data_IF_203255272064
#
_entry.id   IF_203255272064
#
_cell.length_a   1.000
_cell.length_b   1.000
_cell.length_c   1.000
_cell.angle_alpha   90.00
_cell.angle_beta   90.00
_cell.angle_gamma   90.00
#
_symmetry.space_group_name_H-M   'P 1'
#
loop_
_entity.id
_entity.type
_entity.pdbx_description
1 polymer ?
#
# COMPACT_ATOMS: atom_id res chain seq x y z
N UNK A 1 1.40 9.95 -10.89
CA UNK A 1 1.33 10.10 -9.71
C UNK A 1 0.75 10.35 -9.03
N UNK A 2 0.66 9.36 -7.67
CA UNK A 2 -0.29 9.45 -6.51
C UNK A 2 -0.39 10.80 -5.56
N UNK A 3 -1.62 11.49 -5.28
CA UNK A 3 -1.59 12.87 -4.86
C UNK A 3 -1.52 12.19 -3.37
N UNK A 4 -1.98 11.67 -2.92
CA UNK A 4 -2.23 11.54 -1.74
C UNK A 4 -1.72 9.69 -1.21
N UNK A 5 -0.68 9.40 -0.02
CA UNK A 5 -0.10 8.04 0.64
C UNK A 5 -0.26 8.44 1.65
N UNK A 6 -0.73 7.66 2.45
CA UNK A 6 -1.08 7.38 3.94
C UNK A 6 -0.79 5.71 4.53
N UNK A 7 0.65 6.00 4.83
CA UNK A 7 0.51 4.09 5.95
C UNK A 7 -0.37 4.36 7.33
N UNK A 8 -1.02 3.13 7.39
CA UNK A 8 -1.42 2.52 8.88
C UNK A 8 -1.10 1.95 9.10
N UNK A 9 -0.01 1.39 10.25
CA UNK A 9 0.51 0.41 10.71
C UNK A 9 -0.33 -0.32 12.27
N UNK A 10 -1.08 -1.44 11.72
CA UNK A 10 -2.08 -1.99 12.79
C UNK A 10 -1.27 -3.03 13.35
N UNK A 11 -0.61 -2.27 14.77
CA UNK A 11 -0.14 -2.76 14.90
C UNK A 11 -0.72 -3.74 16.33
N UNK A 12 -1.55 -4.94 15.99
CA UNK A 12 -2.56 -5.43 16.96
C UNK A 12 -1.26 -6.81 17.53
N UNK A 13 -0.53 -6.16 18.64
CA UNK A 13 -0.38 -6.72 19.87
C UNK A 13 -0.01 -8.27 19.48
N UNK A 14 0.80 -8.78 18.24
CA UNK A 14 0.74 -10.21 17.86
C UNK A 14 1.79 -10.47 16.83
N UNK A 15 2.53 -11.15 16.81
CA UNK A 15 3.73 -11.56 15.88
C UNK A 15 3.53 -11.18 14.39
N UNK A 16 2.36 -11.00 13.82
CA UNK A 16 1.70 -11.05 12.62
C UNK A 16 1.59 -9.16 12.42
N UNK A 17 2.49 -8.42 12.11
CA UNK A 17 2.10 -7.07 11.70
C UNK A 17 1.39 -7.07 10.53
N UNK A 18 0.86 -6.44 10.47
CA UNK A 18 -0.12 -5.55 9.19
C UNK A 18 -0.21 -4.76 8.87
N UNK A 19 0.61 -4.00 7.93
CA UNK A 19 0.64 -2.55 7.65
C UNK A 19 -0.56 -2.22 6.83
N UNK A 20 -1.40 -1.48 7.00
CA UNK A 20 -2.15 -1.38 6.04
C UNK A 20 -1.97 0.24 5.36
N UNK A 21 -2.49 0.35 4.61
CA UNK A 21 -2.20 1.70 3.34
C UNK A 21 -3.42 2.40 2.46
N UNK A 22 -3.66 3.47 2.44
CA UNK A 22 -4.65 4.11 1.84
C UNK A 22 -3.39 5.16 0.78
N UNK A 23 -4.37 5.18 -0.61
CA UNK A 23 -3.69 5.91 -1.19
C UNK A 23 -4.81 6.83 -1.94
N UNK A 24 -4.49 7.75 -2.78
CA UNK A 24 -5.59 8.49 -3.48
C UNK A 24 -5.22 8.96 -4.92
N UNK A 25 -5.69 8.20 -5.86
CA UNK A 25 -4.82 8.37 -7.35
C UNK A 25 -6.04 8.86 -8.75
N UNK A 26 -5.64 9.99 -9.19
CA UNK A 26 -6.80 10.40 -9.81
C UNK A 26 -8.24 11.21 -9.23
N UNK A 27 -7.89 11.15 -7.49
CA UNK A 27 -9.45 11.09 -6.97
C UNK A 27 -9.97 9.98 -6.57
N UNK A 28 -9.56 8.38 -7.01
CA UNK A 28 -9.83 7.54 -6.61
C UNK A 28 -9.11 7.12 -5.27
N UNK A 29 -9.99 6.89 -4.32
CA UNK A 29 -9.28 6.31 -2.85
C UNK A 29 -9.26 4.98 -3.45
N UNK A 30 -7.76 4.19 -2.97
CA UNK A 30 -7.65 3.11 -3.42
C UNK A 30 -7.50 2.44 -1.67
N UNK A 31 -7.04 1.21 -1.35
CA UNK A 31 -6.63 1.03 0.19
C UNK A 31 -6.17 0.06 -0.20
N UNK A 32 -5.02 -0.79 0.41
CA UNK A 32 -4.59 -2.31 0.68
C UNK A 32 -3.91 -2.35 2.07
N UNK A 33 -3.19 -3.89 2.45
CA UNK A 33 -2.61 -3.94 3.41
C UNK A 33 -1.34 -4.89 2.79
N UNK A 34 -0.12 -4.92 3.46
CA UNK A 34 1.06 -5.49 3.35
C UNK A 34 1.07 -6.70 4.29
N UNK A 35 1.34 -7.53 3.72
CA UNK A 35 1.75 -8.54 4.93
C UNK A 35 2.85 -9.53 4.37
N UNK A 36 3.55 -10.05 4.95
CA UNK A 36 4.57 -10.58 4.47
C UNK A 36 5.57 -10.29 3.67
N UNK A 37 5.16 -8.95 3.28
CA UNK A 37 6.20 -8.58 2.06
C UNK A 37 5.43 -8.14 0.74
N UNK A 38 4.47 -8.74 1.00
CA UNK A 38 3.10 -8.95 -0.31
C UNK A 38 2.29 -7.99 -0.32
N UNK A 39 1.51 -7.52 -1.17
CA UNK A 39 0.43 -5.97 -1.47
C UNK A 39 -0.97 -6.99 -1.70
N UNK A 40 -1.80 -6.47 -0.28
CA UNK A 40 -3.16 -7.33 -0.54
C UNK A 40 -4.09 -5.81 -0.82
N UNK A 41 -4.56 -5.77 -1.93
CA UNK A 41 -5.62 -4.64 -2.35
C UNK A 41 -6.95 -5.26 -2.24
N UNK A 42 -7.37 -3.58 -1.12
CA UNK A 42 -9.17 -3.79 -1.42
C UNK A 42 -10.10 -3.67 -2.37
N UNK A 43 -10.76 -4.19 -2.22
CA UNK A 43 -11.98 -3.65 -3.64
C UNK A 43 -12.41 -2.41 -3.50
N UNK A 44 -12.50 -1.29 -4.21
CA UNK A 44 -12.18 -1.63 -6.19
C UNK A 44 -10.22 -2.15 -5.93
N UNK A 45 -10.12 -2.66 -6.94
CA UNK A 45 -8.58 -3.34 -7.21
C UNK A 45 -8.51 -2.11 -8.44
N UNK A 46 -6.73 -1.33 -7.66
CA UNK A 46 -6.19 -0.23 -8.62
C UNK A 46 -5.91 -0.80 -10.29
N UNK A 47 -5.80 -1.88 -10.40
CA UNK A 47 -5.45 -2.70 -11.69
C UNK A 47 -6.56 -2.88 -12.60
N UNK A 48 -7.83 -2.07 -12.24
CA UNK A 48 -9.19 -1.92 -13.03
C UNK A 48 -8.74 -0.49 -13.64
N UNK A 49 -8.34 0.30 -12.88
CA UNK A 49 -7.98 1.39 -13.83
C UNK A 49 -6.90 2.10 -14.55
N UNK A 50 -5.45 1.77 -13.15
CA UNK A 50 -4.88 1.78 -13.76
C UNK A 50 -3.59 0.90 -14.51
N UNK A 51 -2.70 0.86 -15.08
CA UNK A 51 -1.70 0.54 -15.95
C UNK A 51 -0.78 -0.58 -14.92
N UNK A 52 -0.46 -1.42 -15.51
CA UNK A 52 0.54 -2.37 -14.86
C UNK A 52 1.81 -1.82 -14.13
N UNK A 53 2.43 -0.97 -15.32
CA UNK A 53 3.08 -0.12 -14.86
C UNK A 53 2.92 0.75 -13.57
N UNK A 54 2.12 1.23 -13.74
CA UNK A 54 1.72 2.37 -12.52
C UNK A 54 1.46 1.74 -11.32
N UNK A 55 0.45 0.42 -11.23
CA UNK A 55 0.45 -0.49 -10.34
C UNK A 55 1.53 -1.00 -9.62
N UNK A 56 2.75 -1.56 -10.48
CA UNK A 56 4.10 -1.95 -9.97
C UNK A 56 4.68 -0.81 -9.14
N UNK A 57 5.33 0.50 -10.03
CA UNK A 57 5.47 1.32 -9.22
C UNK A 57 4.83 2.14 -7.89
N UNK A 58 3.58 2.25 -7.82
CA UNK A 58 2.91 1.86 -6.33
C UNK A 58 3.59 0.70 -5.87
N UNK A 59 3.57 -0.18 -6.20
CA UNK A 59 3.68 -1.53 -4.97
C UNK A 59 5.31 -1.15 -5.09
N UNK A 60 5.81 -1.02 -5.60
CA UNK A 60 7.66 -0.89 -5.36
C UNK A 60 7.48 0.23 -4.42
N UNK A 61 6.77 1.36 -4.89
CA UNK A 61 7.06 2.29 -3.62
C UNK A 61 6.20 2.02 -2.34
N UNK A 62 5.44 1.60 -2.32
CA UNK A 62 5.00 1.20 -1.20
C UNK A 62 5.78 0.17 0.26
N UNK A 63 6.45 -0.87 -0.85
CA UNK A 63 7.57 -1.93 -0.04
C UNK A 63 8.64 -0.72 0.22
N UNK A 64 9.11 0.11 -0.64
CA UNK A 64 10.21 1.13 -0.22
C UNK A 64 9.85 1.91 0.96
N UNK A 65 8.77 2.52 1.13
CA UNK A 65 8.37 3.58 2.28
C UNK A 65 8.49 2.30 3.76
N UNK A 66 7.85 0.87 3.74
CA UNK A 66 7.73 0.07 4.71
C UNK A 66 8.73 -0.15 5.08
N UNK A 67 10.06 -0.72 4.12
CA UNK A 67 11.23 -0.75 4.32
C UNK A 67 11.67 0.09 5.10
N UNK A 68 12.09 1.21 4.66
CA UNK A 68 12.42 2.89 5.69
C UNK A 68 11.99 2.66 6.86
N UNK A 69 10.23 2.51 7.06
CA UNK A 69 9.75 2.30 8.15
C UNK A 69 10.40 1.24 9.49
N UNK A 70 10.47 0.39 8.68
CA UNK A 70 11.06 -0.84 9.73
C UNK A 70 12.27 -0.85 9.95
N UNK A 71 13.02 -0.35 9.47
CA UNK A 71 14.92 -0.24 10.10
C UNK A 71 14.83 1.01 10.75
N UNK A 72 14.32 1.74 11.39
CA UNK A 72 14.54 2.69 12.89
C UNK A 72 13.79 2.38 14.27
#
# INVERSE_FOLDING_TARGET
MFDNFEIFQVQEGSAHEQSHFSLSIEGNEYKGMVHSGKIHWYNPHPKQNLEEEHLSAVETKVFDMMSEHLES
#
